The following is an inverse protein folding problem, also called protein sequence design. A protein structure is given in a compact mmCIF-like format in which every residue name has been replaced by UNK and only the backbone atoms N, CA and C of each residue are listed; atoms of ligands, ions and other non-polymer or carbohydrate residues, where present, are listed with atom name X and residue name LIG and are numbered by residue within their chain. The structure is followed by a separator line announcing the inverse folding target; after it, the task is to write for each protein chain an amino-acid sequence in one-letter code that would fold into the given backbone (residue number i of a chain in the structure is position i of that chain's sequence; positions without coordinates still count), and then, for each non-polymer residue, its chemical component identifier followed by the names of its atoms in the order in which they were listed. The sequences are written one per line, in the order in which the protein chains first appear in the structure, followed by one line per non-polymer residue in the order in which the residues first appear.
data_IF_749853890662
#
_entry.id   IF_749853890662
#
_cell.length_a   1.000
_cell.length_b   1.000
_cell.length_c   1.000
_cell.angle_alpha   90.00
_cell.angle_beta   90.00
_cell.angle_gamma   90.00
#
_symmetry.space_group_name_H-M   'P 1'
#
loop_
_entity.id
_entity.type
_entity.pdbx_description
1 polymer ?
#
# COMPACT_ATOMS: atom_id res chain seq x y z
N UNK A 1 -7.69 20.60 -9.48
CA UNK A 1 -6.17 20.11 -8.90
C UNK A 1 -6.38 19.48 -7.61
N UNK A 2 -5.70 19.27 -6.52
CA UNK A 2 -5.68 18.66 -5.45
C UNK A 2 -5.46 19.47 -4.26
N UNK A 3 -6.09 20.95 -4.43
CA UNK A 3 -5.97 22.10 -3.55
C UNK A 3 -6.76 21.81 -2.06
N UNK A 4 -8.28 21.51 -2.18
CA UNK A 4 -9.02 21.58 -1.36
C UNK A 4 -9.26 20.10 -1.10
N UNK A 5 -8.46 19.18 -1.45
CA UNK A 5 -9.09 17.65 -1.73
C UNK A 5 -8.39 16.27 -0.65
N UNK A 6 -9.30 16.47 0.82
CA UNK A 6 -8.52 15.77 1.77
C UNK A 6 -9.05 14.42 2.01
N UNK A 7 -7.60 13.50 1.45
CA UNK A 7 -8.01 12.19 1.78
C UNK A 7 -7.99 11.34 3.28
N UNK A 8 -8.15 10.56 3.14
CA UNK A 8 -8.45 9.41 4.22
C UNK A 8 -6.73 8.83 4.52
N UNK A 9 -6.66 8.55 5.70
CA UNK A 9 -5.26 8.07 6.43
C UNK A 9 -4.28 7.42 5.05
N UNK A 10 -3.50 7.31 5.05
CA UNK A 10 -2.63 6.21 4.32
C UNK A 10 -2.79 6.76 2.69
N UNK A 11 -3.55 7.33 2.28
CA UNK A 11 -3.54 7.93 0.84
C UNK A 11 -3.34 9.71 0.83
N UNK A 12 -3.13 9.84 -0.70
CA UNK A 12 -2.42 10.65 -1.15
C UNK A 12 -3.42 11.34 -2.50
N UNK A 13 -3.59 12.55 -2.52
CA UNK A 13 -4.05 12.82 -3.45
C UNK A 13 -3.52 13.22 -4.49
N UNK A 14 -3.86 13.28 -5.94
CA UNK A 14 -2.96 13.00 -7.11
C UNK A 14 -4.02 13.49 -8.58
N UNK A 15 -3.38 14.10 -9.33
CA UNK A 15 -4.23 14.55 -10.56
C UNK A 15 -3.97 13.69 -11.58
N UNK A 16 -4.95 12.51 -12.23
CA UNK A 16 -5.28 11.87 -13.15
C UNK A 16 -6.45 12.15 -14.14
N UNK A 17 -6.01 12.41 -15.36
CA UNK A 17 -6.60 12.86 -16.77
C UNK A 17 -7.41 13.95 -16.00
N UNK A 18 -6.58 15.13 -15.40
CA UNK A 18 -7.45 16.21 -15.06
C UNK A 18 -8.28 16.22 -13.99
N UNK A 19 -8.31 14.74 -13.12
CA UNK A 19 -9.55 15.09 -11.83
C UNK A 19 -8.26 14.45 -11.00
N UNK A 20 -8.79 15.15 -9.99
CA UNK A 20 -7.90 14.79 -8.34
C UNK A 20 -8.45 13.47 -7.77
N UNK A 21 -7.86 12.82 -7.71
CA UNK A 21 -8.01 11.12 -6.79
C UNK A 21 -7.08 10.98 -5.92
N UNK A 22 -7.37 10.69 -4.58
CA UNK A 22 -7.27 9.65 -3.82
C UNK A 22 -6.48 8.42 -3.53
N UNK A 23 -5.15 7.79 -3.78
CA UNK A 23 -4.37 6.98 -4.39
C UNK A 23 -4.09 6.18 -2.90
N UNK A 24 -4.03 4.88 -2.56
CA UNK A 24 -3.09 4.28 -1.64
C UNK A 24 -1.38 4.83 -1.93
N UNK A 25 -1.22 5.51 -0.65
CA UNK A 25 0.07 6.01 -0.30
C UNK A 25 1.09 5.70 1.20
N UNK A 26 1.06 4.09 1.44
CA UNK A 26 1.98 3.74 2.32
C UNK A 26 3.03 4.71 2.63
N UNK A 27 3.56 4.81 3.92
CA UNK A 27 4.43 5.34 4.18
C UNK A 27 5.77 3.99 4.08
N UNK A 28 6.28 3.88 2.77
CA UNK A 28 7.28 3.27 2.60
C UNK A 28 8.82 4.15 2.63
N UNK A 29 9.54 4.01 3.73
CA UNK A 29 10.53 4.74 4.12
C UNK A 29 12.08 4.73 3.08
N UNK A 30 11.83 3.82 2.34
CA UNK A 30 12.72 3.60 1.26
C UNK A 30 12.19 3.33 -0.27
N UNK A 31 12.88 3.91 -1.27
CA UNK A 31 12.08 3.73 -2.75
C UNK A 31 11.76 2.46 -3.40
N UNK A 32 12.71 1.48 -2.99
CA UNK A 32 12.29 0.12 -3.26
C UNK A 32 12.06 -0.59 -2.18
N UNK A 33 11.18 -0.15 -1.58
CA UNK A 33 9.90 -0.72 -0.39
C UNK A 33 10.29 -1.56 0.42
N UNK A 34 11.06 -0.94 1.81
CA UNK A 34 11.63 -1.95 2.09
C UNK A 34 11.56 -3.17 2.71
N UNK A 35 12.67 -4.02 3.14
CA UNK A 35 12.39 -5.32 3.68
C UNK A 35 11.35 -6.73 2.39
N UNK A 36 12.68 -7.02 1.56
CA UNK A 36 12.05 -8.72 1.20
C UNK A 36 10.94 -8.67 0.44
N UNK A 37 10.77 -10.26 -0.37
CA UNK A 37 9.53 -10.72 -0.29
C UNK A 37 8.94 -11.24 1.34
N UNK A 38 7.74 -11.03 1.50
CA UNK A 38 7.02 -11.07 2.84
C UNK A 38 5.55 -12.39 2.18
N UNK A 39 5.20 -13.06 3.21
CA UNK A 39 3.77 -14.05 3.04
C UNK A 39 2.77 -13.05 4.09
N UNK A 40 1.62 -12.67 3.20
CA UNK A 40 0.42 -12.11 4.13
C UNK A 40 -0.30 -13.22 4.77
N UNK A 41 -1.17 -12.43 5.81
CA UNK A 41 -2.04 -13.37 6.28
C UNK A 41 -3.59 -14.10 5.55
N UNK A 42 -3.52 -13.47 4.18
CA UNK A 42 -3.93 -14.07 3.10
C UNK A 42 -3.20 -15.37 2.64
N UNK A 43 -2.27 -15.13 3.17
CA UNK A 43 -1.49 -16.25 2.24
C UNK A 43 -0.93 -16.10 1.08
N UNK A 44 -1.15 -14.90 0.26
CA UNK A 44 -0.59 -14.23 -0.98
C UNK A 44 1.16 -13.94 -0.72
N UNK A 45 1.83 -14.02 -1.33
CA UNK A 45 3.67 -13.81 -1.22
C UNK A 45 3.14 -12.23 -2.09
N UNK A 46 3.87 -11.22 -1.31
CA UNK A 46 3.95 -9.73 -1.46
C UNK A 46 5.51 -9.27 -1.84
N UNK A 47 6.00 -8.81 -3.08
CA UNK A 47 7.54 -8.44 -3.36
C UNK A 47 8.27 -7.43 -2.30
N UNK A 48 7.10 -6.82 -1.44
CA UNK A 48 7.83 -6.41 -0.35
C UNK A 48 6.61 -5.84 0.81
N UNK A 49 6.84 -5.41 1.91
CA UNK A 49 6.25 -4.92 3.42
C UNK A 49 5.15 -3.57 2.66
N UNK A 50 5.80 -3.14 1.67
CA UNK A 50 4.89 -1.78 1.02
C UNK A 50 3.69 -1.86 0.27
N UNK A 51 4.43 -3.03 -0.68
CA UNK A 51 3.76 -3.72 -1.81
C UNK A 51 2.04 -4.64 -1.34
N UNK A 52 2.79 -4.87 0.12
CA UNK A 52 1.22 -5.62 0.96
C UNK A 52 0.43 -4.77 1.60
N UNK A 53 0.83 -3.50 2.21
CA UNK A 53 0.74 -2.21 2.31
C UNK A 53 -0.22 -1.86 1.73
N UNK A 54 0.27 -1.73 0.35
CA UNK A 54 -0.39 -0.60 -0.58
C UNK A 54 -1.21 -1.42 -1.26
N UNK A 55 -1.52 -2.75 -0.99
CA UNK A 55 -2.56 -4.32 -1.30
C UNK A 55 -3.74 -3.85 -0.40
N UNK A 56 -3.56 -3.99 1.28
CA UNK A 56 -4.08 -3.94 1.93
C UNK A 56 -5.27 -2.50 2.33
N UNK A 57 -4.12 -1.36 1.61
CA UNK A 57 -5.09 -0.14 1.51
C UNK A 57 -5.91 0.19 0.40
N UNK A 58 -5.65 -0.50 -1.02
CA UNK A 58 -6.66 -0.72 -2.04
C UNK A 58 -7.82 -1.53 -2.04
N UNK A 59 -7.58 -2.86 -0.96
CA UNK A 59 -8.61 -3.91 -0.79
C UNK A 59 -9.54 -2.96 0.54
N UNK A 60 -9.17 -2.14 1.12
CA UNK A 60 -9.84 -1.44 2.81
C UNK A 60 -9.80 -2.55 3.56
N UNK A 61 -8.57 -3.24 3.88
CA UNK A 61 -8.61 -4.13 4.67
C UNK A 61 -7.81 -3.61 5.56
N UNK A 62 -7.58 -3.71 7.08
CA UNK A 62 -6.77 -3.64 7.82
C UNK A 62 -6.38 -4.85 8.52
N UNK A 63 -6.91 -5.76 8.36
CA UNK A 63 -6.53 -7.37 8.73
C UNK A 63 -5.52 -7.91 7.33
N UNK A 64 -5.07 -7.46 7.01
CA UNK A 64 -3.81 -8.17 5.91
C UNK A 64 -2.82 -7.49 6.22
N UNK A 65 -1.75 -8.09 7.13
CA UNK A 65 -0.60 -8.07 7.84
C UNK A 65 0.24 -9.14 6.97
N UNK A 66 1.97 -9.28 7.53
CA UNK A 66 2.78 -9.88 7.22
C UNK A 66 2.39 -11.22 8.14
N UNK A 67 2.58 -12.43 7.86
CA UNK A 67 2.83 -13.60 8.49
C UNK A 67 4.02 -14.11 8.51
N UNK A 68 4.84 -13.96 7.89
CA UNK A 68 6.58 -14.15 7.98
C UNK A 68 6.91 -13.67 6.26
N UNK A 69 8.43 -13.05 7.07
CA UNK A 69 9.63 -12.65 5.87
C UNK A 69 9.84 -13.66 4.67
N UNK A 70 10.13 -13.36 3.67
CA UNK A 70 10.14 -14.87 2.28
C UNK A 70 8.68 -14.99 1.82
N UNK A 71 9.21 -15.84 0.79
CA UNK A 71 7.84 -16.09 0.13
C UNK A 71 6.32 -17.51 0.67
N UNK A 72 5.44 -17.32 1.01
CA UNK A 72 4.39 -18.39 1.36
C UNK A 72 4.84 -19.68 0.62
N UNK A 73 4.50 -20.93 1.45
CA UNK A 73 5.07 -22.51 1.50
C UNK A 73 3.87 -23.05 1.15
#
# INVERSE_FOLDING_TARGET
SCAEVRCEEGKKCVVRRGRPRCVCSPECKSPRGGSGPVCGTDGRSYRSHCRLKKHACKKGSHELTVAYNGYCQ
#
